data_IF_327035865410
#
_entry.id   IF_327035865410
#
_cell.length_a   1.000
_cell.length_b   1.000
_cell.length_c   1.000
_cell.angle_alpha   90.00
_cell.angle_beta   90.00
_cell.angle_gamma   90.00
#
_symmetry.space_group_name_H-M   'P 1'
#
loop_
_entity.id
_entity.type
_entity.pdbx_description
1 polymer ?
#
# COMPACT_ATOMS: atom_id res chain seq x y z
N UNK A 1 -7.42 -20.63 12.65
CA UNK A 1 -8.01 -19.10 11.76
C UNK A 1 -9.38 -19.00 11.96
N UNK A 2 -10.62 -18.79 12.46
CA UNK A 2 -12.14 -18.41 12.17
C UNK A 2 -11.87 -17.07 11.68
N UNK A 3 -12.18 -16.35 10.07
CA UNK A 3 -12.46 -14.82 9.68
C UNK A 3 -13.53 -13.89 10.48
N UNK A 4 -13.75 -12.55 11.01
CA UNK A 4 -14.77 -11.97 11.62
C UNK A 4 -15.60 -12.01 10.62
N UNK A 5 -15.53 -12.38 9.42
CA UNK A 5 -16.93 -12.41 8.71
C UNK A 5 -17.99 -13.73 8.85
N UNK A 6 -17.22 -14.56 9.23
CA UNK A 6 -17.78 -15.62 9.43
C UNK A 6 -18.56 -16.19 10.96
N UNK A 7 -18.27 -14.93 11.85
CA UNK A 7 -19.08 -15.14 13.24
C UNK A 7 -20.00 -14.98 13.58
N UNK A 8 -20.77 -15.44 14.30
CA UNK A 8 -21.70 -15.38 14.78
C UNK A 8 -21.83 -15.49 16.20
N UNK A 9 -23.61 -14.77 16.53
CA UNK A 9 -23.82 -14.87 18.34
C UNK A 9 -23.40 -16.38 18.72
N UNK A 10 -22.74 -16.11 20.04
CA UNK A 10 -22.17 -17.54 20.69
C UNK A 10 -21.46 -18.32 20.71
N UNK A 11 -20.40 -17.61 19.19
CA UNK A 11 -19.48 -18.39 19.00
C UNK A 11 -18.31 -17.84 19.98
N UNK A 12 -17.35 -18.78 20.03
CA UNK A 12 -16.11 -19.18 20.96
C UNK A 12 -15.13 -18.95 20.09
N UNK A 13 -14.01 -18.07 20.45
CA UNK A 13 -12.84 -17.98 19.47
C UNK A 13 -11.58 -17.85 20.06
N UNK A 14 -10.64 -18.61 19.87
CA UNK A 14 -9.35 -18.59 19.94
C UNK A 14 -8.50 -18.62 19.00
N UNK A 15 -8.40 -17.48 18.40
CA UNK A 15 -7.37 -17.10 17.22
C UNK A 15 -6.40 -15.74 17.39
N UNK A 16 -6.25 -15.53 16.48
CA UNK A 16 -4.60 -14.51 16.16
C UNK A 16 -5.68 -13.62 15.45
N UNK A 17 -5.56 -12.08 16.01
CA UNK A 17 -6.19 -11.16 15.26
C UNK A 17 -4.90 -9.40 15.61
N UNK A 18 -5.33 -8.50 14.59
CA UNK A 18 -4.28 -7.70 14.68
C UNK A 18 -5.47 -6.41 15.40
N UNK A 19 -4.54 -5.97 16.72
CA UNK A 19 -5.57 -4.51 17.39
C UNK A 19 -5.30 -3.43 16.27
N UNK A 20 -6.65 -3.20 15.66
CA UNK A 20 -6.55 -1.94 14.75
C UNK A 20 -6.69 -0.38 15.76
N UNK A 21 -7.27 -0.64 17.34
CA UNK A 21 -7.84 0.18 18.06
C UNK A 21 -7.73 -0.60 19.00
N UNK A 22 -7.06 0.53 20.67
CA UNK A 22 -7.09 0.33 22.08
C UNK A 22 -7.23 1.45 22.58
N UNK A 23 -8.62 1.17 23.27
CA UNK A 23 -8.96 2.42 24.26
C UNK A 23 -9.27 2.38 25.70
N UNK A 24 -8.74 2.59 26.62
CA UNK A 24 -9.05 2.50 28.06
C UNK A 24 -10.28 3.58 28.01
N UNK A 25 -11.29 3.06 28.88
CA UNK A 25 -12.43 3.45 29.31
C UNK A 25 -13.38 3.17 30.90
N UNK A 26 -14.10 3.72 31.25
CA UNK A 26 -14.89 3.26 32.53
C UNK A 26 -15.83 3.41 32.34
N UNK A 27 -16.63 2.14 33.42
CA UNK A 27 -17.64 2.51 33.15
C UNK A 27 -18.63 3.56 34.11
N UNK A 28 -20.27 3.32 33.89
CA UNK A 28 -20.62 4.05 34.63
C UNK A 28 -20.60 4.03 36.08
N UNK A 29 -20.05 2.77 36.86
CA UNK A 29 -20.00 2.40 38.06
C UNK A 29 -18.46 2.90 38.34
N UNK A 30 -17.67 3.29 37.85
CA UNK A 30 -16.07 3.34 37.81
C UNK A 30 -15.11 2.24 37.21
N UNK A 31 -15.72 0.76 37.35
CA UNK A 31 -14.60 0.04 36.81
C UNK A 31 -14.16 0.17 35.59
N UNK A 32 -12.71 0.22 35.53
CA UNK A 32 -11.91 0.30 34.41
C UNK A 32 -12.22 -0.77 33.05
N UNK A 33 -12.22 -1.03 32.05
CA UNK A 33 -12.22 -2.14 30.99
C UNK A 33 -11.53 -1.46 29.46
N UNK A 34 -10.82 -2.02 28.84
CA UNK A 34 -10.59 -1.58 27.73
C UNK A 34 -11.59 -2.12 26.43
N UNK A 35 -12.02 -0.95 25.35
CA UNK A 35 -12.55 -1.30 24.11
C UNK A 35 -11.27 -1.42 22.92
N UNK A 36 -11.64 -2.02 22.25
CA UNK A 36 -10.84 -2.97 21.11
C UNK A 36 -11.33 -2.84 19.74
N UNK A 37 -10.57 -2.74 18.48
CA UNK A 37 -11.60 -3.09 17.33
C UNK A 37 -10.13 -3.85 17.04
N UNK A 38 -10.75 -5.52 16.77
CA UNK A 38 -9.96 -6.29 16.03
C UNK A 38 -10.15 -6.27 14.52
N UNK A 39 -9.07 -6.57 13.69
CA UNK A 39 -9.19 -6.49 12.55
C UNK A 39 -8.41 -8.03 12.12
N UNK A 40 -9.09 -8.31 11.17
CA UNK A 40 -8.49 -9.56 10.02
C UNK A 40 -8.83 -8.92 8.83
N UNK A 41 -8.17 -9.61 7.36
CA UNK A 41 -8.44 -9.37 6.02
C UNK A 41 -9.77 -9.24 6.04
N UNK A 42 -10.67 -9.73 6.65
CA UNK A 42 -12.46 -10.11 6.14
C UNK A 42 -13.02 -8.35 6.39
N UNK A 43 -12.73 -8.20 7.76
CA UNK A 43 -13.43 -6.92 8.41
C UNK A 43 -12.42 -6.58 9.73
N UNK A 44 -13.25 -5.79 10.54
CA UNK A 44 -13.18 -5.38 12.02
C UNK A 44 -14.00 -5.70 12.69
N UNK A 45 -13.95 -6.30 14.04
CA UNK A 45 -15.24 -6.54 14.88
C UNK A 45 -14.39 -5.41 16.61
N UNK A 46 -15.75 -4.86 16.82
CA UNK A 46 -15.33 -4.55 18.12
C UNK A 46 -15.18 -5.71 19.57
N UNK A 47 -14.52 -5.13 20.21
CA UNK A 47 -13.96 -5.91 21.14
C UNK A 47 -13.79 -5.53 22.43
N UNK A 48 -14.26 -6.03 23.59
CA UNK A 48 -14.02 -5.69 25.07
C UNK A 48 -13.11 -6.31 26.32
N UNK A 49 -12.98 -6.25 27.03
CA UNK A 49 -11.25 -6.74 27.86
C UNK A 49 -12.48 -6.05 28.80
N UNK A 50 -12.93 -6.36 29.75
CA UNK A 50 -13.88 -5.38 30.95
C UNK A 50 -13.33 -5.91 32.16
N UNK A 51 -11.98 -6.73 32.44
CA UNK A 51 -11.12 -6.65 33.27
C UNK A 51 -9.40 -7.16 32.79
N UNK A 52 -9.59 -5.39 32.40
CA UNK A 52 -7.71 -5.43 32.19
C UNK A 52 -6.66 -5.83 32.80
N UNK A 53 -6.67 -6.20 34.07
CA UNK A 53 -6.18 -6.47 35.29
C UNK A 53 -6.17 -7.47 35.28
N UNK A 54 -6.70 -8.72 34.98
CA UNK A 54 -6.87 -9.98 34.88
C UNK A 54 -5.48 -10.61 34.53
N UNK A 55 -5.75 -11.39 35.07
CA UNK A 55 -3.80 -12.63 35.11
C UNK A 55 -3.97 -12.99 33.28
N UNK A 56 -4.99 -13.22 33.07
CA UNK A 56 -4.91 -13.71 31.63
C UNK A 56 -4.74 -12.87 30.42
N UNK A 57 -4.43 -11.60 30.87
CA UNK A 57 -4.46 -10.48 29.57
C UNK A 57 -3.10 -9.87 29.75
N UNK A 58 -2.45 -10.35 28.88
CA UNK A 58 -0.48 -9.98 28.38
C UNK A 58 -0.57 -8.27 27.81
N UNK A 59 0.36 -7.77 28.13
CA UNK A 59 0.50 -6.57 27.58
C UNK A 59 0.59 -6.42 25.98
N UNK A 60 -0.19 -5.59 25.38
CA UNK A 60 -0.09 -5.35 24.09
C UNK A 60 -0.21 -3.82 23.73
N UNK A 61 -0.26 -3.39 22.39
CA UNK A 61 -0.06 -2.30 21.72
C UNK A 61 -0.99 -2.19 20.64
N UNK A 62 -1.72 -0.72 20.18
CA UNK A 62 -2.04 -0.63 18.82
C UNK A 62 -1.20 -1.59 17.96
N UNK A 63 -1.48 -2.34 17.28
CA UNK A 63 -0.47 -2.89 15.58
C UNK A 63 -0.08 -3.92 16.12
N UNK A 64 -0.31 -4.45 17.07
CA UNK A 64 0.15 -5.76 18.02
C UNK A 64 -0.57 -6.72 17.38
N UNK A 65 0.08 -8.36 17.32
CA UNK A 65 -0.96 -9.47 16.70
C UNK A 65 -1.09 -9.85 18.01
N UNK A 66 -2.54 -10.54 18.33
CA UNK A 66 -2.62 -11.35 20.04
C UNK A 66 -3.60 -12.49 19.46
N UNK A 67 -3.39 -13.34 20.34
CA UNK A 67 -4.42 -14.42 20.28
C UNK A 67 -5.16 -14.00 21.56
N UNK A 68 -6.66 -13.98 20.68
CA UNK A 68 -7.94 -13.51 21.41
C UNK A 68 -8.63 -15.00 21.72
N UNK A 69 -8.93 -15.25 23.19
CA UNK A 69 -9.65 -16.08 23.61
C UNK A 69 -10.97 -15.30 24.54
N UNK A 70 -12.56 -15.48 23.93
CA UNK A 70 -13.35 -15.13 23.53
C UNK A 70 -14.64 -15.40 23.53
N UNK A 71 -15.91 -14.71 23.91
CA UNK A 71 -17.14 -15.14 23.24
C UNK A 71 -17.60 -13.49 22.36
N UNK A 72 -18.36 -14.23 21.23
CA UNK A 72 -19.16 -13.43 20.37
C UNK A 72 -20.44 -13.09 21.01
N UNK A 73 -20.98 -12.05 21.11
CA UNK A 73 -22.44 -11.49 21.20
C UNK A 73 -22.68 -10.71 20.32
N UNK A 74 -24.11 -10.42 20.77
CA UNK A 74 -24.43 -9.46 19.84
C UNK A 74 -25.08 -8.44 20.78
N UNK A 75 -25.04 -7.23 20.76
CA UNK A 75 -25.14 -5.93 21.30
C UNK A 75 -25.82 -4.62 20.53
N UNK A 76 -27.11 -4.19 20.60
CA UNK A 76 -27.89 -3.60 19.74
C UNK A 76 -27.69 -3.75 18.45
N UNK A 77 -27.92 -4.91 17.67
CA UNK A 77 -28.04 -5.96 16.57
C UNK A 77 -26.17 -6.24 16.22
N UNK A 78 -24.99 -5.48 16.73
CA UNK A 78 -24.03 -5.42 16.28
C UNK A 78 -23.22 -6.64 17.02
N UNK A 79 -22.23 -7.98 16.51
CA UNK A 79 -21.51 -8.11 16.69
C UNK A 79 -20.51 -7.69 17.32
N UNK A 80 -20.21 -8.31 18.83
CA UNK A 80 -19.04 -7.87 19.72
C UNK A 80 -18.60 -8.94 20.36
N UNK A 81 -17.02 -9.34 20.33
CA UNK A 81 -16.35 -9.97 21.53
C UNK A 81 -16.40 -9.85 22.74
N UNK A 82 -16.56 -10.45 23.92
CA UNK A 82 -16.29 -10.07 25.28
C UNK A 82 -14.92 -11.02 24.94
N UNK A 83 -13.47 -10.55 24.99
CA UNK A 83 -12.00 -11.08 25.28
C UNK A 83 -12.03 -11.90 26.30
N UNK A 84 -11.34 -12.47 27.05
CA UNK A 84 -11.71 -13.30 28.51
C UNK A 84 -9.69 -13.40 28.66
N UNK A 85 -9.08 -13.55 27.46
CA UNK A 85 -7.82 -13.75 27.67
C UNK A 85 -6.97 -13.65 26.23
N UNK A 86 -5.99 -12.73 26.44
CA UNK A 86 -5.24 -11.97 25.33
C UNK A 86 -3.62 -12.62 25.39
N UNK A 87 -3.23 -13.34 24.16
CA UNK A 87 -1.93 -13.59 24.16
C UNK A 87 -1.40 -12.74 23.12
N UNK A 88 -0.14 -12.25 23.45
CA UNK A 88 1.03 -11.08 22.20
C UNK A 88 1.33 -12.39 21.82
N UNK A 89 1.19 -12.35 19.96
CA UNK A 89 1.63 -13.28 19.19
C UNK A 89 3.10 -13.09 19.04
N UNK A 90 3.92 -14.01 18.33
CA UNK A 90 5.51 -13.84 17.67
C UNK A 90 5.23 -13.58 16.45
N UNK A 91 6.75 -13.08 16.14
CA UNK A 91 6.78 -13.60 14.74
C UNK A 91 6.99 -14.79 14.27
N UNK A 92 6.80 -15.31 12.60
CA UNK A 92 6.39 -16.78 12.76
C UNK A 92 4.93 -17.55 13.43
N UNK A 93 4.36 -16.84 14.14
CA UNK A 93 3.12 -17.51 14.61
C UNK A 93 1.93 -17.21 13.67
N UNK A 94 2.16 -15.98 12.92
CA UNK A 94 1.03 -15.45 12.22
C UNK A 94 1.25 -15.14 11.07
N UNK A 95 0.31 -15.17 9.99
CA UNK A 95 1.00 -14.60 8.61
C UNK A 95 0.37 -13.26 8.01
N UNK A 96 1.51 -12.28 8.01
CA UNK A 96 -0.01 -10.41 7.72
C UNK A 96 -0.67 -10.77 6.74
N UNK A 97 -0.78 -11.50 5.82
CA UNK A 97 -1.81 -11.76 4.74
C UNK A 97 -3.26 -11.80 5.33
N UNK A 98 -3.35 -12.55 6.48
CA UNK A 98 -4.69 -12.90 7.04
C UNK A 98 -5.12 -11.80 8.08
N UNK A 99 -4.46 -10.49 8.14
CA UNK A 99 -4.72 -9.34 9.07
C UNK A 99 -4.95 -7.98 7.91
N UNK A 100 -3.94 -8.15 7.30
CA UNK A 100 -3.84 -6.62 5.93
C UNK A 100 -4.79 -7.08 4.92
N UNK A 101 -4.77 -5.80 4.10
CA UNK A 101 -5.39 -6.03 3.06
C UNK A 101 -3.99 -6.33 2.01
N UNK A 102 -3.77 -7.31 0.66
CA UNK A 102 -2.57 -7.68 0.75
C UNK A 102 -3.36 -7.83 -1.21
N UNK A 103 -2.24 -8.04 -1.67
CA UNK A 103 -2.26 -7.72 -2.95
C UNK A 103 -3.02 -9.37 -3.78
N UNK A 104 -4.23 -9.24 -4.73
CA UNK A 104 -4.28 -10.57 -5.24
C UNK A 104 -3.36 -11.22 -6.06
N UNK A 105 -2.41 -10.31 -6.07
CA UNK A 105 -0.94 -11.05 -7.34
C UNK A 105 -0.08 -11.21 -6.31
N UNK A 106 0.77 -12.56 -6.70
CA UNK A 106 1.47 -12.93 -6.15
C UNK A 106 3.14 -11.88 -6.05
N UNK A 107 3.49 -11.87 -5.05
CA UNK A 107 4.41 -10.91 -5.13
C UNK A 107 5.84 -10.91 -5.69
N UNK A 108 6.52 -12.62 -5.74
CA UNK A 108 7.78 -12.56 -5.49
C UNK A 108 7.45 -12.75 -7.50
N UNK A 109 6.25 -13.47 -8.16
CA UNK A 109 5.91 -13.23 -9.47
C UNK A 109 5.96 -11.77 -10.17
N UNK A 110 5.23 -10.77 -9.57
CA UNK A 110 5.61 -9.63 -9.48
C UNK A 110 6.94 -8.74 -9.65
N UNK A 111 7.33 -9.22 -8.62
CA UNK A 111 8.28 -8.41 -8.90
C UNK A 111 9.55 -9.21 -9.98
N UNK A 112 9.24 -10.72 -9.90
CA UNK A 112 10.67 -11.24 -11.29
C UNK A 112 10.14 -10.46 -12.22
N UNK A 113 8.91 -10.01 -12.48
CA UNK A 113 8.42 -9.50 -13.81
C UNK A 113 9.24 -8.28 -13.86
N UNK A 114 9.31 -7.36 -12.88
CA UNK A 114 9.96 -6.26 -13.00
C UNK A 114 11.42 -6.42 -13.29
N UNK A 115 12.01 -7.15 -12.47
CA UNK A 115 13.53 -7.49 -13.03
C UNK A 115 13.72 -8.06 -14.16
N UNK A 116 12.95 -8.63 -14.75
CA UNK A 116 12.83 -8.62 -16.34
C UNK A 116 12.88 -7.48 -17.46
N UNK A 117 11.96 -6.24 -16.81
CA UNK A 117 12.04 -5.12 -17.36
C UNK A 117 13.19 -4.54 -17.17
N UNK A 118 14.24 -4.41 -15.93
CA UNK A 118 15.24 -3.72 -15.76
C UNK A 118 16.60 -4.98 -16.65
N UNK A 119 16.42 -5.60 -16.77
CA UNK A 119 17.60 -6.52 -16.97
C UNK A 119 17.63 -6.74 -18.66
N UNK A 120 16.69 -6.22 -19.40
CA UNK A 120 16.71 -5.57 -20.77
C UNK A 120 16.35 -4.18 -21.26
N UNK A 121 16.62 -3.46 -20.33
CA UNK A 121 17.94 -1.78 -20.53
C UNK A 121 19.22 -2.22 -20.92
N UNK A 122 19.24 -1.24 -22.21
CA UNK A 122 20.65 -1.12 -22.92
C UNK A 122 20.87 0.10 -22.93
N UNK A 123 20.28 1.14 -21.95
CA UNK A 123 21.31 1.70 -21.18
C UNK A 123 22.05 1.55 -19.74
N UNK A 124 23.08 1.49 -19.98
CA UNK A 124 24.32 0.80 -18.93
C UNK A 124 23.80 1.56 -17.42
N UNK A 125 23.95 3.08 -17.71
CA UNK A 125 23.49 3.53 -16.62
C UNK A 125 22.45 3.71 -15.89
N UNK A 126 21.38 3.97 -16.76
CA UNK A 126 19.90 3.54 -16.21
C UNK A 126 20.15 2.05 -15.72
N UNK A 127 20.37 0.73 -16.07
CA UNK A 127 20.24 -0.06 -15.93
C UNK A 127 20.94 -0.32 -14.31
N UNK A 128 22.49 0.11 -14.22
CA UNK A 128 22.98 -0.14 -13.02
C UNK A 128 22.67 0.74 -12.20
N UNK A 129 21.68 2.03 -12.09
CA UNK A 129 20.89 2.39 -10.95
C UNK A 129 19.63 2.02 -10.78
N UNK A 130 19.17 1.30 -11.17
CA UNK A 130 17.89 0.26 -10.93
C UNK A 130 18.49 -1.09 -10.08
N UNK A 131 19.73 -1.92 -10.97
CA UNK A 131 20.58 -2.82 -10.22
C UNK A 131 20.26 -2.31 -8.69
N UNK A 132 21.29 -1.43 -8.47
CA UNK A 132 21.71 -0.98 -7.02
C UNK A 132 20.43 -0.77 -6.33
N UNK A 133 19.15 -0.45 -6.68
CA UNK A 133 18.41 -0.60 -6.01
C UNK A 133 17.13 -1.79 -5.71
N UNK A 134 16.88 -2.07 -6.83
CA UNK A 134 16.32 -3.70 -6.81
C UNK A 134 16.88 -4.78 -6.77
N UNK A 135 18.65 -4.88 -6.82
CA UNK A 135 18.89 -6.33 -6.70
C UNK A 135 19.75 -6.26 -5.70
N UNK A 136 20.73 -5.01 -5.56
CA UNK A 136 21.90 -4.68 -4.59
C UNK A 136 21.44 -4.32 -3.02
N UNK A 137 20.43 -3.49 -2.71
CA UNK A 137 20.17 -3.21 -1.61
C UNK A 137 18.93 -3.90 -1.67
N UNK A 138 19.12 -5.21 -0.83
CA UNK A 138 18.07 -6.03 -0.15
C UNK A 138 16.93 -5.31 1.18
N UNK A 139 17.47 -4.09 2.09
CA UNK A 139 16.71 -3.72 2.61
C UNK A 139 15.40 -2.62 1.88
N UNK A 140 15.66 -2.34 0.58
CA UNK A 140 14.83 -1.78 -0.09
C UNK A 140 13.87 -2.81 -0.63
N UNK A 141 14.48 -3.60 -1.50
CA UNK A 141 13.82 -4.62 -2.17
C UNK A 141 12.78 -4.92 -0.88
N UNK A 142 13.12 -5.66 0.11
CA UNK A 142 12.25 -5.56 1.35
C UNK A 142 10.64 -4.84 1.94
N UNK A 143 11.35 -3.56 1.73
CA UNK A 143 10.54 -2.50 1.78
C UNK A 143 9.41 -2.26 1.26
N UNK A 144 9.88 -2.00 -0.37
CA UNK A 144 9.23 -2.24 -1.50
C UNK A 144 8.10 -2.95 -1.74
N UNK A 145 8.84 -4.51 -1.67
CA UNK A 145 7.59 -5.77 -1.84
C UNK A 145 6.69 -5.33 -0.47
N UNK A 146 6.60 -4.67 0.45
CA UNK A 146 5.95 -5.06 1.38
C UNK A 146 5.02 -3.29 1.52
N UNK A 147 5.60 -2.35 1.02
CA UNK A 147 4.69 -0.69 0.78
C UNK A 147 3.67 -0.89 0.06
N UNK A 148 2.31 -0.26 0.55
CA UNK A 148 1.23 0.17 -0.28
C UNK A 148 1.66 1.35 -1.29
N UNK A 149 1.04 1.38 -1.97
CA UNK A 149 1.34 2.96 -2.66
C UNK A 149 0.44 3.89 -2.48
N UNK A 150 -0.65 4.14 -1.40
CA UNK A 150 -1.49 4.45 -0.69
C UNK A 150 -1.37 4.75 0.31
N UNK A 151 -2.01 5.46 1.22
CA UNK A 151 -2.63 5.75 2.91
C UNK A 151 -4.03 4.52 2.31
N UNK A 152 -5.00 5.10 1.41
CA UNK A 152 -6.19 4.16 1.55
C UNK A 152 -6.71 3.93 0.28
N UNK A 153 -6.13 4.55 -0.85
CA UNK A 153 -6.85 4.79 -1.98
C UNK A 153 -6.07 4.35 -3.15
N UNK A 154 -6.36 3.16 -3.74
CA UNK A 154 -5.61 2.51 -5.12
C UNK A 154 -4.04 1.88 -4.49
N UNK A 155 -4.29 0.29 -4.69
CA UNK A 155 -3.32 -0.05 -4.38
C UNK A 155 -2.86 0.31 -2.79
N UNK A 156 -4.16 0.49 -1.79
CA UNK A 156 -3.70 0.97 -0.64
C UNK A 156 -3.52 -0.47 0.31
N UNK A 157 -2.66 -1.20 0.05
CA UNK A 157 -2.58 -2.85 0.43
C UNK A 157 -0.77 -3.48 0.70
N UNK A 158 -0.96 -4.55 1.03
CA UNK A 158 0.41 -5.13 0.81
C UNK A 158 0.69 -5.50 -0.14
N UNK A 159 2.24 -4.79 -1.13
CA UNK A 159 2.60 -5.22 -2.55
C UNK A 159 2.10 -4.57 -3.15
N UNK A 160 1.11 -3.43 -2.43
CA UNK A 160 0.44 -1.79 -3.37
C UNK A 160 1.66 -1.52 -4.36
N UNK A 161 2.62 -1.13 -3.47
CA UNK A 161 3.54 -0.26 -4.28
C UNK A 161 4.02 -0.60 -5.56
N UNK A 162 4.46 -2.26 -5.17
CA UNK A 162 5.21 -2.87 -6.35
C UNK A 162 3.67 -3.37 -7.59
N UNK A 163 2.81 -3.60 -7.34
CA UNK A 163 1.64 -4.01 -8.29
C UNK A 163 0.99 -2.92 -9.01
N UNK A 164 0.99 -1.42 -8.48
CA UNK A 164 1.46 -0.45 -9.15
C UNK A 164 2.60 0.24 -10.07
N UNK A 165 3.59 -0.23 -9.33
CA UNK A 165 4.97 0.50 -10.35
C UNK A 165 5.28 -0.36 -11.46
N UNK A 166 4.50 -1.97 -11.36
CA UNK A 166 4.63 -2.94 -12.54
C UNK A 166 3.79 -2.47 -13.49
N UNK A 167 2.40 -1.89 -13.06
CA UNK A 167 1.35 -1.97 -14.02
C UNK A 167 1.65 -0.65 -14.80
N UNK A 168 1.96 0.52 -13.96
CA UNK A 168 3.12 1.93 -14.89
C UNK A 168 3.69 1.34 -16.07
N UNK A 169 4.70 0.76 -15.11
CA UNK A 169 5.61 -0.10 -16.17
C UNK A 169 5.38 -0.69 -17.32
N UNK A 170 4.38 -1.55 -16.94
CA UNK A 170 3.49 -2.43 -18.56
C UNK A 170 3.20 -1.35 -19.60
N UNK A 171 2.24 -0.27 -18.78
CA UNK A 171 1.48 0.77 -19.57
C UNK A 171 2.54 1.40 -20.40
N UNK A 172 3.74 2.11 -19.91
CA UNK A 172 5.03 2.78 -20.46
C UNK A 172 5.28 1.86 -21.68
N UNK A 173 5.66 0.38 -21.26
CA UNK A 173 6.40 -0.57 -22.36
C UNK A 173 5.23 -0.65 -23.64
N UNK A 174 3.83 -0.72 -23.12
CA UNK A 174 3.02 -0.49 -24.62
C UNK A 174 2.95 1.10 -24.60
N UNK A 175 3.16 2.13 -24.74
CA UNK A 175 3.18 3.39 -24.95
C UNK A 175 4.78 3.49 -25.98
N UNK A 176 5.83 2.30 -25.20
CA UNK A 176 7.04 2.90 -26.01
C UNK A 176 7.11 2.03 -27.78
N UNK A 177 6.01 0.67 -28.03
CA UNK A 177 5.31 0.73 -29.07
C UNK A 177 4.39 0.62 -29.86
N UNK A 178 3.88 2.02 -28.94
CA UNK A 178 2.92 2.98 -30.11
C UNK A 178 3.60 4.02 -30.68
N UNK A 179 4.47 4.55 -29.81
CA UNK A 179 4.80 5.77 -29.79
C UNK A 179 6.39 6.15 -30.20
N UNK A 180 7.58 5.31 -31.36
CA UNK A 180 8.55 5.17 -31.20
C UNK A 180 9.25 6.01 -31.32
N UNK A 181 8.71 7.64 -31.07
CA UNK A 181 9.93 8.58 -30.56
C UNK A 181 10.11 8.44 -29.09
N UNK A 182 9.69 7.82 -28.37
CA UNK A 182 9.47 7.73 -26.75
C UNK A 182 11.45 6.76 -26.82
N UNK A 183 12.19 7.66 -25.81
CA UNK A 183 13.11 6.77 -25.19
C UNK A 183 13.06 5.57 -24.82
N UNK A 184 12.98 4.87 -24.52
CA UNK A 184 12.07 3.72 -23.82
C UNK A 184 12.91 3.38 -22.71
N UNK A 185 14.22 3.38 -22.93
CA UNK A 185 15.17 3.07 -21.37
C UNK A 185 15.14 4.10 -20.31
N UNK A 186 14.58 5.33 -20.52
CA UNK A 186 14.55 6.13 -19.98
C UNK A 186 12.90 6.35 -19.49
N UNK A 187 12.32 6.32 -20.17
CA UNK A 187 10.90 5.39 -19.54
C UNK A 187 10.34 5.11 -18.38
N UNK A 188 10.97 3.36 -19.12
CA UNK A 188 11.14 2.49 -18.31
C UNK A 188 11.67 2.24 -17.04
N UNK A 189 12.99 3.32 -17.01
CA UNK A 189 13.74 3.22 -16.13
C UNK A 189 12.79 4.54 -14.91
N UNK A 190 11.99 5.15 -15.29
CA UNK A 190 11.24 6.37 -14.89
C UNK A 190 9.84 5.72 -14.08
N UNK A 191 9.89 5.23 -15.12
CA UNK A 191 8.19 4.47 -14.62
C UNK A 191 8.55 3.50 -13.09
N UNK A 192 9.72 2.75 -13.37
CA UNK A 192 10.28 1.41 -11.75
C UNK A 192 10.47 2.48 -10.76
N UNK A 193 10.80 3.81 -10.97
CA UNK A 193 11.59 4.83 -10.00
C UNK A 193 10.54 5.64 -9.36
N UNK A 194 9.12 6.45 -10.74
CA UNK A 194 8.51 6.95 -9.79
C UNK A 194 7.94 7.25 -8.54
N UNK A 195 7.55 6.52 -7.97
CA UNK A 195 6.66 6.24 -6.65
C UNK A 195 7.75 5.64 -5.84
N UNK A 196 9.16 5.20 -5.57
CA UNK A 196 9.77 4.56 -4.90
C UNK A 196 10.19 5.25 -3.33
N UNK A 197 9.93 6.62 -3.24
CA UNK A 197 9.96 7.71 -2.42
C UNK A 197 8.67 7.41 -1.60
N UNK A 198 7.75 6.81 -1.76
CA UNK A 198 7.02 5.81 -0.84
C UNK A 198 7.81 4.84 0.07
N UNK A 199 8.41 4.25 -0.35
CA UNK A 199 9.20 3.72 0.88
C UNK A 199 9.92 4.13 1.61
N UNK A 200 9.98 5.18 1.86
CA UNK A 200 10.42 6.47 3.41
C UNK A 200 8.87 7.44 3.65
N UNK A 201 8.02 7.59 2.61
CA UNK A 201 7.06 8.57 2.76
C UNK A 201 6.24 7.54 3.67
N UNK A 202 5.77 6.57 3.73
CA UNK A 202 4.70 5.87 4.27
C UNK A 202 5.42 4.63 4.92
N UNK A 203 4.77 4.78 6.66
CA UNK A 203 5.36 3.48 7.33
C UNK A 203 5.08 2.36 6.69
N UNK A 204 5.60 0.86 6.72
CA UNK A 204 5.05 -0.12 6.66
C UNK A 204 3.72 -0.96 7.37
N UNK A 205 3.41 -1.56 7.07
CA UNK A 205 1.68 -2.17 7.85
C UNK A 205 2.59 -3.04 8.83
N UNK A 206 1.71 -2.90 10.23
CA UNK A 206 0.10 -2.45 10.04
C UNK A 206 0.05 -0.76 9.79
N UNK A 207 0.95 -0.29 10.30
CA UNK A 207 0.57 1.02 10.26
C UNK A 207 0.30 1.50 9.09
N UNK A 208 0.80 1.31 8.38
CA UNK A 208 0.76 2.46 6.96
C UNK A 208 0.25 4.16 7.03
N UNK A 209 1.11 4.83 7.93
CA UNK A 209 1.04 6.31 7.86
C UNK A 209 2.41 7.14 7.31
N UNK A 210 1.78 8.00 7.53
CA UNK A 210 2.93 9.10 6.97
C UNK A 210 4.30 9.06 7.76
N UNK A 211 5.28 8.88 7.63
CA UNK A 211 6.51 9.59 8.16
C UNK A 211 7.08 10.80 8.23
N UNK A 212 7.34 11.08 9.32
CA UNK A 212 8.01 12.68 9.50
C UNK A 212 8.55 13.02 7.86
N UNK A 213 9.47 12.78 7.43
CA UNK A 213 9.85 13.14 6.17
C UNK A 213 8.53 12.81 5.05
N UNK A 214 7.93 11.86 5.18
CA UNK A 214 6.52 11.80 4.14
C UNK A 214 5.59 13.10 4.55
N UNK A 215 5.58 13.49 5.65
CA UNK A 215 4.59 15.12 5.84
C UNK A 215 5.50 16.26 5.56
N UNK A 216 6.38 15.99 5.28
CA UNK A 216 7.29 16.93 5.58
C UNK A 216 7.83 17.66 4.00
N UNK A 217 8.43 16.30 3.13
CA UNK A 217 9.02 16.28 1.86
C UNK A 217 8.14 15.45 0.73
N UNK A 218 7.41 14.31 0.74
CA UNK A 218 6.68 13.56 -0.02
C UNK A 218 7.67 12.79 -0.82
N UNK A 219 7.13 11.82 -1.62
CA UNK A 219 7.72 10.61 -2.32
C UNK A 219 7.82 11.46 -3.36
N UNK A 220 7.28 12.01 -4.22
CA UNK A 220 7.99 13.25 -5.25
C UNK A 220 9.73 13.44 -5.11
N UNK A 221 9.68 13.89 -3.82
CA UNK A 221 11.48 14.94 -3.83
C UNK A 221 12.06 13.85 -3.34
N UNK A 222 11.63 12.96 -1.69
CA UNK A 222 12.46 11.80 -1.47
C UNK A 222 12.56 10.97 -2.90
N UNK A 223 12.33 10.12 -3.81
CA UNK A 223 12.64 10.12 -4.85
C UNK A 223 13.55 10.36 -5.64
N UNK A 224 13.53 11.46 -5.81
CA UNK A 224 14.36 12.23 -6.76
C UNK A 224 15.46 12.14 -6.09
N UNK A 225 15.77 12.94 -4.59
CA UNK A 225 16.81 12.44 -3.70
C UNK A 225 17.69 11.18 -3.69
N UNK A 226 16.76 10.14 -3.54
CA UNK A 226 17.27 9.01 -3.78
C UNK A 226 18.18 8.33 -5.63
N UNK A 227 17.33 9.13 -6.26
CA UNK A 227 17.81 8.83 -7.38
C UNK A 227 19.45 9.73 -7.79
N UNK A 228 19.62 10.67 -7.01
CA UNK A 228 20.31 11.59 -6.61
C UNK A 228 21.62 11.28 -6.12
N UNK A 229 21.20 10.68 -4.99
CA UNK A 229 22.27 9.78 -4.35
C UNK A 229 23.14 8.84 -4.91
N UNK A 230 22.02 7.85 -5.47
CA UNK A 230 22.70 6.49 -5.81
C UNK A 230 23.07 7.24 -7.03
N UNK A 231 22.94 7.65 -7.87
CA UNK A 231 23.57 8.10 -9.44
C UNK A 231 24.77 9.02 -9.04
N UNK A 232 25.52 9.26 -7.74
CA UNK A 232 26.45 9.93 -7.51
C UNK A 232 27.67 9.05 -7.46
N UNK A 233 27.09 7.28 -7.14
CA UNK A 233 27.82 5.87 -6.49
C UNK A 233 28.40 5.52 -7.99
N UNK A 234 27.80 5.73 -9.01
CA UNK A 234 28.08 5.53 -10.45
C UNK A 234 28.60 6.78 -11.36
N UNK A 235 30.21 6.08 -11.60
CA UNK A 235 30.98 6.52 -11.87
C UNK A 235 31.24 6.69 -13.73
N UNK A 236 31.13 8.04 -13.82
CA UNK A 236 30.59 8.67 -15.09
C UNK A 236 29.02 8.94 -15.21
N UNK A 237 28.29 8.96 -14.49
CA UNK A 237 26.62 9.04 -14.61
C UNK A 237 26.27 10.41 -15.44
N UNK A 238 25.96 10.06 -16.53
CA UNK A 238 25.91 11.43 -17.22
C UNK A 238 24.63 12.46 -16.82
N UNK A 239 25.48 13.57 -16.73
CA UNK A 239 24.46 14.51 -16.34
C UNK A 239 23.07 15.07 -16.60
N UNK A 240 22.97 15.10 -17.74
CA UNK A 240 21.98 15.25 -18.80
C UNK A 240 20.98 14.49 -18.22
N UNK A 241 21.35 12.82 -18.33
CA UNK A 241 20.37 11.67 -18.14
C UNK A 241 19.93 11.83 -17.25
N UNK A 242 20.87 12.30 -15.91
CA UNK A 242 20.35 12.40 -14.67
C UNK A 242 19.20 13.58 -14.44
N UNK A 243 19.47 14.75 -15.22
CA UNK A 243 18.28 16.15 -15.03
C UNK A 243 17.19 15.31 -15.91
N UNK A 244 17.34 14.40 -16.89
CA UNK A 244 15.72 13.97 -17.47
C UNK A 244 15.24 12.89 -16.68
N UNK A 245 15.78 12.31 -16.25
CA UNK A 245 15.45 11.00 -15.16
C UNK A 245 14.74 11.54 -14.04
N UNK A 246 14.93 12.37 -13.08
CA UNK A 246 14.64 13.02 -12.53
C UNK A 246 13.64 14.24 -12.78
N UNK A 247 13.69 14.85 -14.17
CA UNK A 247 12.27 15.36 -14.36
C UNK A 247 11.42 14.74 -14.60
N UNK A 248 11.71 13.45 -15.00
CA UNK A 248 9.96 12.41 -15.05
C UNK A 248 9.71 11.91 -13.71
N UNK A 249 10.37 11.77 -12.75
CA UNK A 249 9.67 11.91 -11.65
C UNK A 249 9.08 13.04 -10.73
N UNK A 250 10.34 14.17 -10.81
CA UNK A 250 9.25 15.76 -10.23
C UNK A 250 8.16 16.15 -11.29
N UNK A 251 7.69 15.23 -12.10
CA UNK A 251 6.91 15.73 -12.90
C UNK A 251 5.97 14.82 -13.20
N UNK A 252 5.70 13.40 -12.59
CA UNK A 252 4.88 12.29 -13.03
C UNK A 252 3.09 12.53 -12.70
N UNK A 253 3.42 13.76 -11.09
CA UNK A 253 1.92 13.58 -11.04
C UNK A 253 1.08 14.78 -12.04
N UNK A 254 1.73 15.24 -12.71
CA UNK A 254 0.92 16.18 -14.18
C UNK A 254 0.93 17.78 -13.93
N UNK A 255 0.25 17.84 -12.90
CA UNK A 255 0.10 19.05 -12.63
C UNK A 255 0.04 19.41 -11.17
N UNK A 256 0.47 20.82 -10.96
CA UNK A 256 0.38 21.47 -9.61
C UNK A 256 -0.29 21.75 -8.39
N UNK A 257 -1.50 21.16 -8.98
CA UNK A 257 -3.16 20.78 -8.10
C UNK A 257 -3.02 19.43 -7.67
N UNK A 258 -2.25 18.76 -8.49
CA UNK A 258 -1.86 17.36 -7.98
C UNK A 258 -0.47 17.39 -7.28
N UNK A 259 0.09 18.40 -6.64
CA UNK A 259 1.17 18.18 -5.50
C UNK A 259 2.58 18.21 -6.72
N UNK A 260 2.28 17.95 -8.20
CA UNK A 260 3.93 17.52 -8.83
C UNK A 260 4.43 19.00 -8.70
N UNK A 261 5.62 18.89 -8.66
CA UNK A 261 6.94 19.95 -8.12
C UNK A 261 7.22 20.16 -10.05
N UNK A 262 6.72 19.86 -10.86
CA UNK A 262 7.05 20.53 -12.20
C UNK A 262 5.76 19.74 -13.05
N UNK A 263 5.60 20.31 -13.92
CA UNK A 263 4.62 19.84 -15.05
C UNK A 263 5.77 18.95 -16.27
N UNK A 264 5.26 17.82 -16.64
CA UNK A 264 5.60 17.14 -17.83
C UNK A 264 6.30 18.09 -19.00
N UNK A 265 7.38 17.86 -19.24
CA UNK A 265 8.18 18.89 -20.27
C UNK A 265 9.14 17.76 -21.22
N UNK A 266 9.12 16.72 -21.04
CA UNK A 266 9.36 15.83 -22.13
C UNK A 266 8.40 15.12 -22.30
N UNK A 267 8.54 13.98 -23.26
CA UNK A 267 7.76 12.86 -23.85
C UNK A 267 7.37 12.25 -22.99
N UNK A 268 8.51 11.87 -22.47
CA UNK A 268 8.26 10.49 -21.42
C UNK A 268 8.07 10.77 -20.15
N UNK A 269 8.00 12.12 -19.68
CA UNK A 269 7.57 12.52 -18.51
C UNK A 269 6.11 12.40 -18.95
N UNK A 270 5.33 12.95 -20.13
CA UNK A 270 3.96 12.89 -20.31
C UNK A 270 3.32 11.77 -20.29
N UNK A 271 4.19 10.42 -21.01
CA UNK A 271 3.51 9.37 -21.10
C UNK A 271 3.49 8.75 -19.52
N UNK A 272 4.92 9.00 -18.82
CA UNK A 272 4.90 8.27 -17.64
C UNK A 272 3.40 9.16 -16.29
N UNK A 273 3.30 10.08 -16.81
CA UNK A 273 1.63 11.02 -16.05
C UNK A 273 0.80 10.33 -17.01
N UNK A 274 0.63 9.81 -17.76
CA UNK A 274 -0.72 9.46 -18.20
C UNK A 274 -0.71 7.95 -17.50
N UNK A 275 0.11 7.06 -17.71
CA UNK A 275 0.13 5.99 -17.65
C UNK A 275 0.00 5.75 -15.94
N UNK A 276 0.97 6.30 -15.29
CA UNK A 276 0.40 6.47 -13.76
C UNK A 276 -0.98 7.03 -13.47
N UNK A 277 -1.40 8.30 -14.14
CA UNK A 277 -2.67 8.53 -13.87
C UNK A 277 -3.55 7.56 -13.86
N UNK A 278 -3.54 7.17 -15.36
CA UNK A 278 -4.39 5.78 -15.93
C UNK A 278 -4.73 4.48 -14.72
N UNK A 279 -3.40 4.29 -14.29
CA UNK A 279 -3.51 2.76 -13.47
C UNK A 279 -4.39 3.07 -12.08
N UNK A 280 -3.76 4.30 -11.10
CA UNK A 280 -4.63 5.08 -10.77
C UNK A 280 -6.16 5.09 -10.43
N UNK A 281 -6.77 5.34 -11.47
CA UNK A 281 -8.04 5.78 -12.13
C UNK A 281 -9.27 4.29 -11.78
N UNK A 282 -8.49 3.55 -12.57
CA UNK A 282 -8.70 2.01 -12.94
C UNK A 282 -8.35 1.48 -11.73
N UNK A 283 -7.70 1.36 -11.58
CA UNK A 283 -7.68 0.83 -9.76
C UNK A 283 -8.32 0.74 -8.61
N UNK A 284 -8.63 2.48 -8.73
CA UNK A 284 -9.81 2.80 -7.86
C UNK A 284 -11.34 2.18 -8.12
N UNK A 285 -11.06 2.73 -9.44
CA UNK A 285 -12.98 1.56 -10.04
C UNK A 285 -12.71 0.20 -9.80
N UNK A 286 -11.84 -0.67 -9.73
CA UNK A 286 -11.24 -1.97 -9.46
C UNK A 286 -11.89 -2.54 -8.28
N UNK A 287 -11.49 -1.48 -7.90
CA UNK A 287 -11.42 -1.49 -5.87
C UNK A 287 -12.73 -1.64 -5.28
N UNK A 288 -13.59 -0.31 -5.74
CA UNK A 288 -14.70 0.06 -5.77
C UNK A 288 -15.90 -1.11 -5.96
N UNK A 289 -15.75 -1.65 -7.34
CA UNK A 289 -16.30 -2.45 -7.90
C UNK A 289 -16.58 -4.13 -6.89
N UNK A 290 -15.31 -4.46 -6.63
CA UNK A 290 -15.10 -5.80 -5.57
C UNK A 290 -15.53 -5.30 -4.73
N UNK A 291 -15.65 -3.81 -3.78
CA UNK A 291 -16.18 -3.24 -2.21
C UNK A 291 -17.89 -4.00 -2.44
N UNK A 292 -18.24 -4.07 -3.87
CA UNK A 292 -19.96 -4.17 -3.53
C UNK A 292 -20.45 -5.34 -4.44
N UNK A 293 -21.38 -5.69 -3.79
CA UNK A 293 -22.76 -6.34 -4.35
C UNK A 293 -23.42 -5.92 -5.59
N UNK A 294 -23.47 -4.18 -4.78
CA UNK A 294 -24.90 -3.44 -5.48
C UNK A 294 -24.93 -3.43 -6.57
N UNK A 295 -26.33 -3.43 -7.31
CA UNK A 295 -26.68 -3.63 -9.17
C UNK A 295 -26.62 -1.95 -9.07
N UNK A 296 -26.11 -0.94 -9.38
CA UNK A 296 -26.89 0.43 -9.41
C UNK A 296 -25.67 1.73 -9.42
N UNK A 297 -25.74 2.87 -9.59
CA UNK A 297 -25.32 3.91 -9.25
C UNK A 297 -24.47 3.88 -7.32
N UNK A 298 -23.07 3.72 -7.69
CA UNK A 298 -22.37 3.85 -6.32
C UNK A 298 -22.03 4.97 -5.67
N UNK A 299 -22.69 6.18 -6.29
CA UNK A 299 -22.56 7.38 -5.27
C UNK A 299 -21.42 7.81 -6.29
N UNK A 300 -21.29 9.51 -5.66
CA UNK A 300 -20.18 10.12 -6.18
C UNK A 300 -18.46 9.34 -5.97
N UNK A 301 -17.75 9.45 -6.72
CA UNK A 301 -16.68 8.85 -6.81
C UNK A 301 -15.77 10.68 -6.80
N UNK A 302 -15.00 10.91 -5.38
CA UNK A 302 -14.14 12.06 -5.65
C UNK A 302 -12.74 12.21 -6.51
N UNK A 303 -12.29 10.82 -6.68
CA UNK A 303 -11.26 10.84 -7.37
C UNK A 303 -10.94 10.81 -9.20
N UNK A 304 -12.76 10.55 -9.03
CA UNK A 304 -13.32 10.16 -10.83
C UNK A 304 -14.12 11.52 -11.00
N UNK A 305 -14.14 12.45 -10.02
CA UNK A 305 -15.26 13.41 -10.30
C UNK A 305 -16.37 13.21 -10.49
N UNK A 306 -17.06 11.90 -10.52
CA UNK A 306 -18.00 11.11 -11.09
C UNK A 306 -19.16 10.19 -10.38
N UNK A 307 -20.55 10.38 -10.60
CA UNK A 307 -20.93 9.37 -10.26
C UNK A 307 -20.69 8.11 -10.82
N UNK A 308 -20.47 6.85 -10.47
CA UNK A 308 -19.48 5.90 -10.95
C UNK A 308 -20.75 3.97 -10.99
N UNK A 309 -20.82 3.31 -11.60
CA UNK A 309 -21.86 2.45 -12.33
C UNK A 309 -21.16 1.46 -12.45
N UNK A 310 -21.00 0.53 -12.71
CA UNK A 310 -21.29 -1.21 -13.56
C UNK A 310 -21.76 -0.93 -14.46
N UNK A 311 -21.06 -1.50 -15.83
CA UNK A 311 -21.82 -1.50 -17.18
C UNK A 311 -23.14 -2.87 -16.85
N UNK A 312 -23.59 -2.55 -17.33
CA UNK A 312 -24.91 -3.68 -17.43
C UNK A 312 -24.26 -5.20 -18.43
N UNK A 313 -24.89 -5.77 -18.69
CA UNK A 313 -24.96 -7.03 -18.60
C UNK A 313 -25.74 -7.65 -19.45
N UNK A 314 -26.16 -7.50 -20.90
CA UNK A 314 -26.89 -7.35 -22.36
C UNK A 314 -27.21 -8.72 -22.13
#
# INVERSE_FOLDING_TARGET
MKYIEAFKESDRISDIYLIKHKQSAVTKNGKPYENLILQDKTGTIDAKIWDPNSAGIDDFEVLDYVEIFGDVNSFQGALQVSVKRVRKSHEGEYDPADYLPVSSKNIDDMYSELLGYISKLSNVYLKKLLESFFVEDQAFVKSFKMSSAAKAVHHGFVGGLLEHTLSVTKLCDYYTKAYPVLKKDLLIAAAICHDMGKTRELSLFPENDYTDDGQLLGHIVIGSEMISERAKQIEGFPKVLLAEMKHCILAHHGEYEYGSPKKPALIEAVALNFADNTDAKMETMTELFASTTENGWLGYNRLLESNVRKTSEI
#
